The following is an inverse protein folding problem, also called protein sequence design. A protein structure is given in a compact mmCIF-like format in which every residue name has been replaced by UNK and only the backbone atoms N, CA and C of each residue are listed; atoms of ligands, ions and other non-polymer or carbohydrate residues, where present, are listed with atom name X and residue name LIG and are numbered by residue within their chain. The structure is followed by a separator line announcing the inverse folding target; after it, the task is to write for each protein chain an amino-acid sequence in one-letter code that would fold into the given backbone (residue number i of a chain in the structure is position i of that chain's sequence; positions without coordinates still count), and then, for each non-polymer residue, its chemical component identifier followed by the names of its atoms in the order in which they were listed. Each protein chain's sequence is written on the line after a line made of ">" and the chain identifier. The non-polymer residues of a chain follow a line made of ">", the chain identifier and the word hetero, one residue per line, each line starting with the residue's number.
data_IF_899920489268
#
_entry.id   IF_899920489268
#
_cell.length_a   1.000
_cell.length_b   1.000
_cell.length_c   1.000
_cell.angle_alpha   90.00
_cell.angle_beta   90.00
_cell.angle_gamma   90.00
#
_symmetry.space_group_name_H-M   'P 1'
#
loop_
_entity.id
_entity.type
_entity.pdbx_description
1 polymer ?
#
# COMPACT_ATOMS: atom_id res chain seq x y z
N UNK A 1 -30.42 -20.42 45.51
CA UNK A 1 -30.54 -20.13 43.93
C UNK A 1 -29.33 -19.44 43.20
N UNK A 2 -28.63 -20.65 42.38
CA UNK A 2 -26.82 -20.27 42.05
C UNK A 2 -27.21 -20.01 40.93
N UNK A 3 -26.83 -18.52 40.52
CA UNK A 3 -26.58 -18.02 39.32
C UNK A 3 -25.31 -18.75 38.44
N UNK A 4 -25.45 -19.66 37.78
CA UNK A 4 -24.82 -20.19 37.06
C UNK A 4 -24.08 -19.22 35.95
N UNK A 5 -23.09 -18.43 35.95
CA UNK A 5 -22.03 -17.99 35.37
C UNK A 5 -21.42 -18.66 33.79
N UNK A 6 -22.54 -18.15 33.36
CA UNK A 6 -21.74 -18.28 31.65
C UNK A 6 -20.53 -18.15 31.68
N UNK A 7 -19.77 -19.67 31.07
CA UNK A 7 -18.34 -19.10 30.48
C UNK A 7 -17.64 -17.97 29.64
N UNK A 8 -17.04 -17.29 29.79
CA UNK A 8 -16.31 -16.29 29.39
C UNK A 8 -16.22 -16.32 28.19
N UNK A 9 -16.15 -16.83 27.23
CA UNK A 9 -15.40 -17.36 25.89
C UNK A 9 -14.32 -15.93 25.60
N UNK A 10 -12.81 -16.25 25.65
CA UNK A 10 -11.84 -15.19 25.53
C UNK A 10 -11.87 -15.01 24.15
N UNK A 11 -11.75 -12.99 23.86
CA UNK A 11 -11.93 -12.87 22.78
C UNK A 11 -11.22 -13.96 21.47
N UNK A 12 -9.81 -14.04 22.23
CA UNK A 12 -8.89 -14.60 21.73
C UNK A 12 -10.21 -16.43 20.85
N UNK A 13 -10.72 -17.28 21.63
CA UNK A 13 -11.09 -18.36 21.05
C UNK A 13 -11.86 -18.00 20.14
N UNK A 14 -12.41 -16.99 19.99
CA UNK A 14 -13.63 -16.86 19.07
C UNK A 14 -13.08 -16.33 17.91
N UNK A 15 -11.86 -15.61 17.94
CA UNK A 15 -11.22 -15.13 16.45
C UNK A 15 -10.87 -16.73 15.89
N UNK A 16 -10.35 -17.64 16.97
CA UNK A 16 -9.70 -18.95 16.17
C UNK A 16 -10.67 -19.61 15.94
N UNK A 17 -11.85 -19.91 16.35
CA UNK A 17 -12.81 -20.24 15.46
C UNK A 17 -13.51 -19.50 14.38
N UNK A 18 -13.23 -18.33 14.39
CA UNK A 18 -13.50 -17.70 12.61
C UNK A 18 -12.32 -18.08 11.92
N UNK A 19 -11.04 -18.02 12.57
CA UNK A 19 -10.19 -18.57 11.25
C UNK A 19 -10.35 -20.07 10.88
N UNK A 20 -10.75 -20.62 11.80
CA UNK A 20 -10.89 -21.86 10.86
C UNK A 20 -12.25 -22.28 10.21
N UNK A 21 -13.47 -21.67 10.73
CA UNK A 21 -14.25 -21.60 9.71
C UNK A 21 -14.56 -20.89 8.84
N UNK A 22 -14.08 -20.03 8.50
CA UNK A 22 -12.89 -19.54 6.66
C UNK A 22 -12.60 -20.12 6.09
N UNK A 23 -11.37 -20.98 6.80
CA UNK A 23 -10.37 -21.79 6.13
C UNK A 23 -11.00 -22.89 5.55
N UNK A 24 -12.32 -23.38 6.32
CA UNK A 24 -12.75 -24.48 6.35
C UNK A 24 -13.88 -24.15 4.57
N UNK A 25 -14.59 -22.80 4.93
CA UNK A 25 -15.61 -22.54 3.84
C UNK A 25 -14.85 -22.42 2.35
N UNK A 26 -13.87 -21.86 2.69
CA UNK A 26 -12.99 -21.51 1.56
C UNK A 26 -12.80 -22.84 1.07
N UNK A 27 -12.05 -23.87 2.32
CA UNK A 27 -11.38 -25.36 1.45
C UNK A 27 -12.74 -26.02 0.64
N UNK A 28 -13.41 -25.46 1.07
CA UNK A 28 -14.97 -26.29 0.72
C UNK A 28 -15.41 -25.32 -0.52
N UNK A 29 -15.21 -24.43 -0.94
CA UNK A 29 -15.76 -23.52 -2.33
C UNK A 29 -14.28 -24.02 -3.68
N UNK A 30 -13.90 -24.81 -3.24
CA UNK A 30 -12.55 -24.72 -4.47
C UNK A 30 -13.04 -26.10 -5.27
N UNK A 31 -12.67 -25.63 -6.52
CA UNK A 31 -12.98 -27.09 -7.63
C UNK A 31 -11.44 -27.73 -7.79
N UNK A 32 -11.29 -29.09 -7.24
CA UNK A 32 -10.45 -29.67 -7.20
C UNK A 32 -9.44 -29.79 -8.55
N UNK A 33 -10.58 -30.01 -9.87
CA UNK A 33 -9.89 -30.26 -11.44
C UNK A 33 -9.13 -28.89 -11.59
N UNK A 34 -9.34 -27.60 -10.99
CA UNK A 34 -9.66 -26.60 -11.75
C UNK A 34 -7.38 -26.40 -11.02
N UNK A 35 -7.09 -27.50 -9.95
CA UNK A 35 -6.13 -27.27 -9.30
C UNK A 35 -5.56 -28.31 -9.58
N UNK A 36 -5.55 -29.12 -10.81
CA UNK A 36 -5.01 -30.36 -11.47
C UNK A 36 -5.07 -31.48 -10.50
N UNK A 37 -5.94 -31.62 -9.52
CA UNK A 37 -5.70 -32.64 -8.33
C UNK A 37 -6.92 -33.58 -9.43
N UNK A 38 -6.57 -35.30 -9.65
CA UNK A 38 -7.13 -36.18 -9.56
C UNK A 38 -8.77 -36.37 -9.18
N UNK A 39 -9.38 -36.84 -9.42
CA UNK A 39 -10.58 -36.84 -9.23
C UNK A 39 -10.83 -38.42 -8.73
N UNK A 40 -10.40 -38.37 -7.45
CA UNK A 40 -10.52 -39.87 -6.93
C UNK A 40 -11.73 -40.05 -6.15
N UNK A 41 -12.71 -40.71 -6.91
CA UNK A 41 -13.99 -41.57 -6.38
C UNK A 41 -14.79 -40.75 -5.70
N UNK A 42 -15.94 -41.39 -4.89
CA UNK A 42 -17.26 -40.63 -4.75
C UNK A 42 -16.65 -39.77 -3.74
N UNK A 43 -16.61 -38.41 -3.71
CA UNK A 43 -16.51 -37.78 -3.01
C UNK A 43 -17.44 -37.22 -1.97
N UNK A 44 -17.53 -37.36 -0.96
CA UNK A 44 -18.52 -36.86 0.59
C UNK A 44 -18.40 -35.70 0.55
N UNK A 45 -17.49 -34.98 0.52
CA UNK A 45 -17.09 -33.63 0.83
C UNK A 45 -17.19 -32.63 -0.51
N UNK A 46 -17.80 -31.61 -0.28
CA UNK A 46 -17.59 -30.48 -1.19
C UNK A 46 -16.22 -30.06 -1.39
N UNK A 47 -15.54 -29.78 -2.41
CA UNK A 47 -14.26 -28.66 -2.31
C UNK A 47 -13.21 -29.82 -2.49
N UNK A 48 -11.84 -29.21 -1.27
CA UNK A 48 -10.91 -29.89 -1.31
C UNK A 48 -10.80 -30.40 0.21
N UNK A 49 -9.94 -32.01 -0.16
CA UNK A 49 -9.58 -32.65 1.37
C UNK A 49 -8.68 -31.74 2.32
N UNK A 50 -9.00 -31.69 3.58
CA UNK A 50 -7.83 -31.68 4.14
C UNK A 50 -6.51 -31.82 3.50
N UNK A 51 -6.29 -33.00 3.80
CA UNK A 51 -5.31 -34.01 3.01
C UNK A 51 -4.25 -33.23 1.69
N UNK A 52 -5.41 -32.78 0.81
CA UNK A 52 -5.17 -32.23 -0.35
C UNK A 52 -4.93 -30.51 -0.36
N UNK A 53 -4.88 -30.11 0.89
CA UNK A 53 -4.93 -28.46 1.31
C UNK A 53 -3.46 -28.73 2.17
N UNK A 54 -2.85 -29.49 3.07
CA UNK A 54 -1.70 -30.01 3.79
C UNK A 54 -1.22 -30.24 3.01
N UNK A 55 -1.20 -31.01 1.59
CA UNK A 55 -0.32 -31.42 0.23
C UNK A 55 -0.04 -29.74 -0.27
N UNK A 56 -0.85 -28.85 -0.36
CA UNK A 56 -0.55 -28.25 -1.36
C UNK A 56 0.13 -26.97 -0.91
N UNK A 57 0.22 -26.88 0.82
CA UNK A 57 0.42 -25.85 1.57
C UNK A 57 1.64 -26.27 2.70
N UNK A 58 2.39 -27.92 1.75
CA UNK A 58 3.29 -28.18 2.42
C UNK A 58 3.38 -28.57 4.39
N UNK A 59 2.45 -28.72 4.90
CA UNK A 59 2.05 -29.19 6.23
C UNK A 59 1.54 -30.34 6.25
N UNK A 60 1.83 -30.51 7.66
CA UNK A 60 1.08 -31.84 8.25
C UNK A 60 -0.49 -31.89 8.34
N UNK A 61 -1.35 -32.68 8.35
CA UNK A 61 -2.88 -33.25 8.16
C UNK A 61 -3.28 -32.91 9.00
N UNK A 62 -2.54 -33.07 10.08
CA UNK A 62 -2.97 -33.19 11.60
C UNK A 62 -3.10 -31.67 11.95
N UNK A 63 -2.10 -30.97 11.70
CA UNK A 63 -1.83 -29.49 11.71
C UNK A 63 -3.07 -28.81 11.50
N UNK A 64 -2.99 -28.70 9.96
CA UNK A 64 -3.90 -28.29 9.29
C UNK A 64 -5.61 -28.39 9.74
N UNK A 65 -5.91 -29.45 10.55
CA UNK A 65 -6.69 -30.01 10.95
C UNK A 65 -7.41 -29.41 12.57
N UNK A 66 -6.20 -28.86 13.43
CA UNK A 66 -6.17 -28.52 14.25
C UNK A 66 -6.88 -26.71 14.06
N UNK A 67 -5.87 -26.59 13.08
CA UNK A 67 -6.03 -24.87 12.39
C UNK A 67 -7.31 -24.62 12.03
N UNK A 68 -8.03 -25.50 11.39
CA UNK A 68 -9.62 -25.47 11.22
C UNK A 68 -10.67 -25.67 12.13
N UNK A 69 -9.89 -26.64 13.09
CA UNK A 69 -10.66 -26.36 14.16
C UNK A 69 -10.60 -25.56 15.46
N UNK A 70 -9.75 -24.32 14.88
CA UNK A 70 -9.31 -23.41 15.81
C UNK A 70 -8.34 -23.72 17.15
N UNK A 71 -8.14 -25.03 16.93
CA UNK A 71 -7.66 -25.10 18.33
C UNK A 71 -6.51 -23.87 18.46
N UNK A 72 -5.78 -24.07 19.64
CA UNK A 72 -4.74 -22.95 20.59
C UNK A 72 -3.57 -23.59 19.60
N UNK A 73 -3.09 -22.57 18.70
CA UNK A 73 -1.76 -22.77 17.91
C UNK A 73 -1.80 -21.43 17.41
N UNK A 74 0.42 -21.23 17.59
CA UNK A 74 1.01 -20.17 16.79
C UNK A 74 1.57 -20.31 15.72
N UNK A 75 0.47 -20.07 14.35
CA UNK A 75 1.17 -20.66 13.22
C UNK A 75 2.31 -19.16 12.92
N UNK A 76 3.26 -19.75 12.52
CA UNK A 76 4.02 -18.68 11.75
C UNK A 76 3.44 -17.70 10.22
N UNK A 77 3.47 -17.03 9.83
CA UNK A 77 3.65 -15.76 8.60
C UNK A 77 3.97 -16.74 7.27
N UNK A 78 4.87 -17.33 7.04
CA UNK A 78 5.70 -18.32 6.27
C UNK A 78 4.27 -19.59 5.86
N UNK A 79 4.24 -20.34 7.15
CA UNK A 79 3.12 -21.45 7.10
C UNK A 79 1.51 -20.70 6.94
N UNK A 80 1.31 -19.33 7.23
CA UNK A 80 -0.37 -18.97 6.74
C UNK A 80 0.29 -18.61 5.68
N UNK A 81 0.78 -18.34 4.57
CA UNK A 81 0.97 -17.32 3.04
C UNK A 81 0.78 -18.73 2.88
N UNK A 82 1.37 -20.10 2.75
CA UNK A 82 1.29 -21.20 2.31
C UNK A 82 -0.20 -21.64 2.26
N UNK A 83 -0.50 -21.78 3.60
CA UNK A 83 -2.31 -22.02 3.56
C UNK A 83 -3.38 -21.27 2.79
N UNK A 84 -2.93 -20.14 2.73
CA UNK A 84 -3.46 -19.16 1.63
C UNK A 84 -3.63 -18.99 0.75
N UNK A 85 -2.26 -19.22 0.09
CA UNK A 85 -1.57 -19.56 -1.42
C UNK A 85 -2.51 -21.04 -1.72
N UNK A 86 -2.50 -22.30 -0.79
CA UNK A 86 -2.77 -23.51 -1.26
C UNK A 86 -4.63 -22.99 -1.27
N UNK A 87 -5.54 -22.39 -0.76
CA UNK A 87 -6.67 -21.98 -0.45
C UNK A 87 -6.89 -21.38 -1.67
N UNK A 88 -6.05 -20.73 -2.38
CA UNK A 88 -6.35 -19.50 -3.41
C UNK A 88 -7.19 -18.40 -2.93
N UNK A 89 -6.23 -18.37 -1.84
CA UNK A 89 -7.21 -16.51 -1.25
C UNK A 89 -6.68 -15.57 -2.06
N UNK A 90 -7.64 -14.38 -2.10
CA UNK A 90 -7.76 -13.37 -2.90
C UNK A 90 -6.42 -12.72 -1.86
N UNK A 91 -5.87 -11.44 -2.36
CA UNK A 91 -4.92 -11.00 -1.30
C UNK A 91 -6.22 -10.14 -0.08
N UNK A 92 -7.23 -9.92 -0.20
CA UNK A 92 -8.07 -9.53 1.11
C UNK A 92 -8.23 -10.63 1.86
N UNK A 93 -8.82 -11.67 1.06
CA UNK A 93 -8.69 -12.97 2.11
C UNK A 93 -7.61 -13.63 2.72
N UNK A 94 -6.58 -13.33 1.96
CA UNK A 94 -5.26 -13.74 2.39
C UNK A 94 -4.94 -13.04 3.94
N UNK A 95 -5.16 -11.52 3.99
CA UNK A 95 -5.11 -10.02 4.68
C UNK A 95 -6.19 -10.59 6.19
N UNK A 96 -6.97 -11.00 5.43
CA UNK A 96 -8.09 -11.56 6.68
C UNK A 96 -7.88 -12.62 7.54
N UNK A 97 -7.03 -13.63 7.07
CA UNK A 97 -6.57 -14.96 7.93
C UNK A 97 -5.57 -14.58 8.51
N UNK A 98 -4.47 -13.48 7.98
CA UNK A 98 -3.96 -13.11 8.46
C UNK A 98 -3.93 -12.10 9.70
N UNK A 99 -5.21 -11.62 9.60
CA UNK A 99 -5.67 -10.78 11.31
C UNK A 99 -6.02 -11.66 12.02
N UNK A 100 -6.60 -12.74 11.47
CA UNK A 100 -7.47 -13.56 12.06
C UNK A 100 -6.73 -15.11 13.05
N UNK A 101 -5.49 -14.80 12.67
CA UNK A 101 -3.80 -15.97 12.50
C UNK A 101 -3.28 -15.08 13.94
N UNK A 102 -3.65 -13.64 14.25
CA UNK A 102 -2.69 -12.63 15.66
C UNK A 102 -1.74 -12.22 14.76
N UNK A 103 -1.48 -12.30 12.74
CA UNK A 103 0.02 -11.72 12.58
C UNK A 103 -0.46 -10.95 11.81
N UNK A 104 1.02 -10.34 11.22
CA UNK A 104 1.03 -8.54 11.33
C UNK A 104 0.11 -8.95 9.17
N UNK A 105 -0.25 -8.16 9.00
CA UNK A 105 -1.00 -8.15 7.94
C UNK A 105 -0.60 -7.18 6.53
N UNK A 106 1.24 -7.21 6.66
CA UNK A 106 2.12 -7.06 5.93
C UNK A 106 2.68 -8.62 5.35
N UNK A 107 2.60 -9.27 5.70
CA UNK A 107 3.27 -10.42 5.31
C UNK A 107 1.86 -11.40 4.07
N UNK A 108 0.71 -10.78 3.76
CA UNK A 108 0.31 -11.38 2.95
C UNK A 108 0.65 -11.43 1.79
N UNK A 109 0.64 -12.37 0.93
CA UNK A 109 0.85 -12.11 -0.43
C UNK A 109 0.12 -10.92 -1.27
N UNK A 110 1.29 -9.65 -1.58
CA UNK A 110 0.42 -8.75 -2.05
C UNK A 110 -0.29 -9.23 -3.83
N UNK A 111 -1.07 -8.56 -3.99
CA UNK A 111 -1.74 -8.73 -5.27
C UNK A 111 -0.46 -8.13 -6.05
N UNK A 112 -0.42 -8.91 -6.85
CA UNK A 112 0.49 -8.53 -8.16
C UNK A 112 -0.17 -7.58 -8.61
N UNK A 113 0.10 -6.12 -8.22
CA UNK A 113 -0.61 -4.98 -9.12
C UNK A 113 -0.14 -5.24 -10.86
N UNK A 114 -0.74 -5.49 -11.86
CA UNK A 114 -1.14 -4.99 -13.41
C UNK A 114 0.05 -3.47 -12.79
N UNK A 115 1.31 -3.48 -13.46
CA UNK A 115 2.21 -2.10 -13.90
C UNK A 115 1.30 -1.11 -14.27
N UNK A 116 0.10 -1.29 -15.07
CA UNK A 116 -0.35 -0.61 -16.05
C UNK A 116 -1.33 0.40 -15.15
N UNK A 117 -1.58 1.96 -14.84
CA UNK A 117 -2.26 2.13 -14.85
C UNK A 117 -3.82 2.13 -15.42
N UNK A 118 -5.12 1.68 -14.89
CA UNK A 118 -6.14 1.13 -15.66
C UNK A 118 -7.02 2.60 -16.13
N UNK A 119 -7.16 2.83 -17.60
CA UNK A 119 -7.99 3.21 -17.90
C UNK A 119 -9.04 4.63 -17.34
N UNK A 120 -9.98 3.77 -16.05
CA UNK A 120 -10.76 4.59 -15.56
C UNK A 120 -9.55 5.58 -14.38
N UNK A 121 -8.54 4.80 -14.28
CA UNK A 121 -7.62 6.21 -13.47
C UNK A 121 -7.04 7.08 -14.27
N UNK A 122 -7.17 6.95 -15.39
CA UNK A 122 -6.31 8.18 -16.45
C UNK A 122 -7.48 9.12 -16.27
N UNK A 123 -8.72 8.67 -17.14
CA UNK A 123 -9.68 9.10 -16.58
C UNK A 123 -9.91 9.97 -15.94
N UNK A 124 -10.19 9.67 -14.35
CA UNK A 124 -9.72 10.46 -13.19
C UNK A 124 -9.42 11.31 -13.22
N UNK A 125 -7.97 11.02 -13.15
CA UNK A 125 -6.97 12.43 -12.96
C UNK A 125 -6.85 13.64 -14.37
N UNK A 126 -7.91 12.95 -15.60
CA UNK A 126 -7.98 14.25 -16.41
C UNK A 126 -9.40 14.79 -15.48
N UNK A 127 -10.51 14.34 -15.17
CA UNK A 127 -11.57 15.06 -14.82
C UNK A 127 -11.16 15.99 -13.81
N UNK A 128 -9.68 15.69 -12.76
CA UNK A 128 -9.55 16.18 -11.97
C UNK A 128 -9.00 17.96 -12.22
N UNK A 129 -8.89 18.36 -14.14
CA UNK A 129 -8.09 19.23 -14.22
C UNK A 129 -8.80 20.31 -14.17
N UNK A 130 -8.11 22.05 -13.62
CA UNK A 130 -6.56 21.91 -13.58
C UNK A 130 -6.79 21.63 -12.18
N UNK A 131 -7.07 20.99 -11.27
CA UNK A 131 -6.45 20.50 -9.83
C UNK A 131 -5.37 19.72 -10.32
N UNK A 132 -4.24 19.92 -9.56
CA UNK A 132 -3.12 19.10 -9.32
C UNK A 132 -3.53 17.99 -9.07
N UNK A 133 -2.68 16.61 -9.78
CA UNK A 133 -3.42 15.58 -9.13
C UNK A 133 -1.71 14.22 -10.16
N UNK A 134 -1.73 13.72 -8.72
CA UNK A 134 -0.83 12.35 -8.96
C UNK A 134 -1.32 11.05 -8.53
N UNK A 135 -1.12 10.08 -9.03
CA UNK A 135 -1.02 8.87 -8.16
C UNK A 135 0.54 8.47 -7.50
N UNK A 136 0.50 8.24 -6.72
CA UNK A 136 1.85 7.81 -6.09
C UNK A 136 1.60 5.88 -5.00
N UNK A 137 3.04 5.29 -5.31
CA UNK A 137 3.02 4.37 -4.76
C UNK A 137 3.41 4.62 -2.82
N UNK A 138 3.70 3.52 -2.47
CA UNK A 138 4.04 3.47 -1.12
C UNK A 138 5.59 3.87 -0.86
N UNK A 139 6.42 3.91 -1.58
CA UNK A 139 7.76 4.14 -1.41
C UNK A 139 7.93 5.28 -2.47
N UNK A 140 6.92 6.05 -2.42
CA UNK A 140 7.37 7.72 -3.25
C UNK A 140 7.01 7.89 -4.95
N UNK A 141 7.29 6.69 -5.56
CA UNK A 141 7.03 6.62 -7.01
C UNK A 141 5.64 7.25 -7.54
N UNK A 142 5.78 8.31 -8.51
CA UNK A 142 4.64 8.99 -9.23
C UNK A 142 4.29 7.67 -10.16
N UNK A 143 3.46 7.16 -10.42
CA UNK A 143 3.04 6.31 -11.91
C UNK A 143 1.95 6.67 -12.32
N UNK A 144 1.49 7.84 -12.16
CA UNK A 144 0.80 8.60 -13.09
C UNK A 144 0.23 9.87 -13.02
N UNK A 145 -0.44 10.93 -13.10
CA UNK A 145 -0.55 12.18 -13.55
C UNK A 145 -1.07 12.69 -13.95
N UNK A 146 -1.85 14.07 -14.05
CA UNK A 146 -2.61 14.89 -14.86
C UNK A 146 -1.30 16.06 -15.11
N UNK A 147 -1.64 16.89 -16.06
CA UNK A 147 -0.64 17.78 -16.50
C UNK A 147 -0.43 18.84 -15.87
N UNK A 148 -1.82 19.38 -15.00
CA UNK A 148 -1.62 20.54 -14.08
C UNK A 148 -0.85 20.30 -12.83
N UNK A 149 -0.59 18.70 -12.67
CA UNK A 149 0.58 18.51 -11.59
C UNK A 149 2.15 18.80 -12.13
N UNK A 150 2.40 18.56 -13.43
CA UNK A 150 3.28 18.68 -13.74
C UNK A 150 3.83 20.20 -13.87
N UNK A 151 2.98 21.14 -14.37
CA UNK A 151 2.92 22.56 -14.68
C UNK A 151 3.05 23.36 -12.86
N UNK A 152 2.16 22.53 -11.96
CA UNK A 152 2.61 23.13 -10.70
C UNK A 152 4.00 23.07 -10.21
N UNK A 153 4.30 21.78 -10.22
CA UNK A 153 5.87 21.08 -10.19
C UNK A 153 7.07 21.72 -10.38
N UNK A 154 6.45 22.25 -12.09
CA UNK A 154 7.63 22.70 -12.77
C UNK A 154 8.51 21.80 -14.03
N UNK A 155 7.85 20.21 -13.98
CA UNK A 155 8.62 19.75 -14.58
C UNK A 155 7.79 18.57 -15.70
N UNK A 156 8.51 18.29 -16.66
CA UNK A 156 7.58 17.60 -17.61
C UNK A 156 8.19 15.74 -17.08
N UNK A 157 7.21 15.41 -16.79
CA UNK A 157 6.98 14.04 -16.62
C UNK A 157 7.33 12.70 -17.61
N UNK A 158 7.28 13.38 -19.03
CA UNK A 158 7.59 12.50 -19.90
C UNK A 158 9.12 12.23 -20.22
N UNK A 159 9.58 13.81 -19.83
CA UNK A 159 11.05 13.61 -19.98
C UNK A 159 11.66 13.00 -19.05
N UNK A 160 11.63 12.97 -18.18
CA UNK A 160 12.15 11.91 -16.85
C UNK A 160 11.69 10.51 -16.91
N UNK A 161 13.23 9.76 -16.98
CA UNK A 161 13.53 8.56 -17.02
C UNK A 161 11.92 7.56 -15.96
N UNK A 162 11.11 6.83 -16.33
CA UNK A 162 10.36 6.09 -15.21
C UNK A 162 10.76 6.21 -13.83
N UNK A 163 12.29 5.47 -13.89
CA UNK A 163 12.85 4.87 -12.57
C UNK A 163 13.03 6.45 -11.44
N UNK A 164 13.05 7.56 -12.22
CA UNK A 164 13.87 8.76 -11.36
C UNK A 164 11.97 9.29 -11.26
N UNK A 165 11.18 8.69 -11.40
CA UNK A 165 9.38 9.34 -11.12
C UNK A 165 9.23 9.33 -9.75
N UNK A 166 10.40 9.76 -9.10
CA UNK A 166 9.53 9.93 -7.58
C UNK A 166 9.92 11.18 -6.64
N UNK A 167 8.87 11.25 -5.81
CA UNK A 167 8.56 12.43 -5.14
C UNK A 167 9.90 12.82 -4.63
N UNK A 168 10.63 12.02 -3.65
CA UNK A 168 11.85 12.42 -3.13
C UNK A 168 12.77 12.49 -3.52
N UNK A 169 13.29 11.65 -4.81
CA UNK A 169 14.61 11.32 -5.73
C UNK A 169 14.23 12.88 -6.64
N UNK A 170 12.99 13.49 -7.49
CA UNK A 170 12.85 14.69 -7.55
C UNK A 170 13.44 15.81 -6.67
N UNK A 171 13.14 15.84 -5.60
CA UNK A 171 13.23 16.78 -4.78
C UNK A 171 14.72 16.73 -4.61
N UNK A 172 15.67 15.96 -4.50
CA UNK A 172 16.92 15.72 -4.33
C UNK A 172 17.48 16.13 -5.52
N UNK A 173 17.55 15.92 -7.09
CA UNK A 173 17.86 16.44 -7.88
C UNK A 173 17.27 16.99 -8.52
N UNK A 174 16.44 17.46 -8.78
CA UNK A 174 15.53 18.69 -9.60
C UNK A 174 15.15 19.58 -9.21
N UNK A 175 16.30 20.39 -10.02
CA UNK A 175 16.29 21.75 -9.27
C UNK A 175 14.72 22.74 -9.10
N UNK A 176 14.14 22.97 -10.54
CA UNK A 176 12.88 23.00 -10.51
C UNK A 176 11.75 22.92 -9.58
N UNK A 177 11.38 21.41 -9.75
CA UNK A 177 11.38 20.54 -8.24
C UNK A 177 11.07 21.32 -6.95
N UNK A 178 12.28 21.31 -6.58
CA UNK A 178 12.94 21.69 -5.08
C UNK A 178 12.16 23.11 -4.84
N UNK A 179 12.23 23.92 -6.01
CA UNK A 179 12.14 25.43 -5.93
C UNK A 179 10.60 25.57 -5.58
N UNK A 180 10.07 24.56 -6.55
CA UNK A 180 8.11 24.65 -5.70
C UNK A 180 7.95 24.22 -4.49
N UNK A 181 8.45 23.96 -3.71
CA UNK A 181 8.53 23.51 -2.14
C UNK A 181 8.97 24.77 -1.24
N UNK A 182 7.94 25.36 -0.91
CA UNK A 182 8.47 26.38 -0.28
C UNK A 182 9.33 25.95 0.64
N UNK A 183 9.54 26.70 2.33
CA UNK A 183 10.25 25.97 3.22
C UNK A 183 11.23 24.92 2.93
N UNK A 184 12.23 25.28 2.15
CA UNK A 184 13.29 24.04 1.45
C UNK A 184 13.67 23.34 2.84
N UNK A 185 14.12 23.65 3.75
CA UNK A 185 14.71 23.00 4.63
C UNK A 185 14.08 22.33 5.86
N UNK A 186 12.51 22.50 5.72
CA UNK A 186 11.67 21.19 6.36
C UNK A 186 11.26 20.38 5.64
N UNK A 187 11.31 20.40 4.69
CA UNK A 187 10.85 19.73 3.96
C UNK A 187 11.46 18.03 3.32
N UNK A 188 12.81 18.36 3.27
CA UNK A 188 13.75 17.09 3.85
C UNK A 188 13.66 16.54 4.41
N UNK A 189 13.56 17.00 6.15
CA UNK A 189 13.22 15.77 7.45
C UNK A 189 11.79 15.04 7.13
N UNK A 190 11.14 15.49 6.51
CA UNK A 190 9.56 15.18 6.99
C UNK A 190 9.64 14.07 5.15
N UNK A 191 10.23 14.10 4.15
CA UNK A 191 10.44 13.26 3.47
C UNK A 191 11.38 11.83 4.45
N UNK A 192 12.11 12.30 4.89
CA UNK A 192 12.96 11.44 5.14
C UNK A 192 12.19 11.08 6.61
N UNK A 193 11.75 11.30 7.00
CA UNK A 193 10.39 10.89 8.48
C UNK A 193 9.39 9.82 7.54
N UNK A 194 8.49 10.11 6.33
CA UNK A 194 7.86 9.30 5.84
C UNK A 194 8.76 8.11 4.85
N UNK A 195 9.76 8.47 4.13
CA UNK A 195 10.25 7.24 3.65
C UNK A 195 10.64 6.27 5.15
N UNK A 196 11.02 6.38 6.00
CA UNK A 196 11.39 6.12 7.06
C UNK A 196 10.22 4.84 7.55
N UNK A 197 8.83 5.52 7.51
CA UNK A 197 8.16 4.81 8.17
C UNK A 197 7.48 3.94 6.97
N UNK A 198 7.25 4.30 5.84
CA UNK A 198 7.17 3.09 4.69
C UNK A 198 7.95 1.86 4.97
N UNK A 199 9.58 2.21 4.82
CA UNK A 199 10.33 1.21 4.62
C UNK A 199 10.15 0.07 6.11
N UNK A 200 9.56 0.76 7.30
CA UNK A 200 9.48 0.23 8.30
C UNK A 200 8.70 -1.40 8.03
N UNK A 201 7.32 -0.99 7.28
CA UNK A 201 6.62 -2.21 7.02
C UNK A 201 7.09 -3.20 5.59
N UNK A 202 8.42 -2.73 5.12
CA UNK A 202 9.04 -3.40 4.12
C UNK A 202 10.59 -3.98 4.53
N UNK A 203 10.71 -4.23 5.55
CA UNK A 203 12.09 -4.76 6.12
C UNK A 203 12.87 -6.20 5.09
N UNK A 204 13.75 -5.86 4.49
CA UNK A 204 14.52 -6.74 3.95
C UNK A 204 13.93 -6.70 2.06
N UNK A 205 13.13 -6.11 2.14
CA UNK A 205 12.56 -5.98 0.69
C UNK A 205 13.61 -5.00 -1.09
N UNK A 206 14.68 -5.85 -1.02
CA UNK A 206 15.77 -5.69 -2.09
C UNK A 206 15.34 -4.14 -2.61
N UNK A 207 14.01 -3.95 -2.99
CA UNK A 207 13.71 -3.01 -3.81
C UNK A 207 13.39 -1.58 -2.89
N UNK A 208 13.24 -1.27 -2.03
CA UNK A 208 13.19 -0.64 -1.09
C UNK A 208 14.62 -0.22 -0.34
N UNK A 209 15.49 -1.30 -0.61
CA UNK A 209 17.00 -1.35 0.02
C UNK A 209 17.96 -0.20 -1.32
N UNK A 210 17.48 -0.90 -1.94
CA UNK A 210 17.76 -0.25 -3.25
C UNK A 210 17.71 1.15 -3.29
N UNK A 211 16.22 1.96 -3.09
CA UNK A 211 15.96 2.53 -3.69
C UNK A 211 16.34 3.98 -2.11
N UNK A 212 16.36 3.17 -0.96
CA UNK A 212 17.00 4.28 -0.12
C UNK A 212 18.72 4.54 -0.75
N UNK A 213 19.60 3.56 -1.00
CA UNK A 213 21.04 3.62 -1.30
C UNK A 213 20.61 4.32 -2.33
N UNK A 214 20.07 4.66 -3.36
CA UNK A 214 19.87 5.64 -4.55
C UNK A 214 19.76 7.00 -3.87
N UNK A 215 18.84 7.67 -2.78
CA UNK A 215 18.85 8.31 -2.50
C UNK A 215 19.78 8.95 -1.64
N UNK A 216 21.07 7.94 -0.67
CA UNK A 216 21.76 8.22 -0.40
C UNK A 216 23.19 9.01 -1.21
N UNK A 217 22.96 7.99 -2.39
CA UNK A 217 24.24 8.06 -3.24
C UNK A 217 24.01 9.99 -4.24
N UNK A 218 22.61 10.55 -3.87
CA UNK A 218 22.36 11.46 -4.49
C UNK A 218 22.23 12.89 -3.83
N UNK A 219 22.17 12.32 -2.73
CA UNK A 219 22.32 13.76 -1.28
C UNK A 219 22.55 13.21 -0.11
N UNK A 220 24.14 13.62 0.46
CA UNK A 220 24.82 13.56 1.68
C UNK A 220 23.39 14.12 2.64
N UNK A 221 22.95 15.16 2.16
CA UNK A 221 22.14 16.01 3.17
C UNK A 221 21.10 14.72 3.92
N UNK A 222 20.26 14.07 2.72
CA UNK A 222 19.44 12.88 3.29
C UNK A 222 19.96 11.99 3.81
N UNK A 223 21.35 11.60 3.69
CA UNK A 223 22.06 10.26 4.18
C UNK A 223 22.35 10.80 5.78
N UNK A 224 22.64 12.00 6.23
CA UNK A 224 23.16 12.68 7.07
C UNK A 224 21.91 13.09 8.09
N UNK A 225 20.83 13.13 7.89
CA UNK A 225 19.04 13.56 8.11
C UNK A 225 19.00 11.77 8.66
N UNK A 226 18.95 10.29 8.18
CA UNK A 226 18.53 9.46 7.93
C UNK A 226 19.51 8.80 9.18
N UNK A 227 20.67 8.93 9.27
CA UNK A 227 21.31 8.69 10.59
C UNK A 227 20.82 9.53 11.87
N UNK A 228 21.22 11.02 11.70
CA UNK A 228 20.97 11.33 12.81
C UNK A 228 18.95 11.40 13.74
N UNK A 229 18.32 11.21 12.61
CA UNK A 229 17.06 11.25 13.38
C UNK A 229 16.37 10.57 13.34
N UNK A 230 15.57 9.76 13.85
CA UNK A 230 14.75 8.86 14.20
C UNK A 230 13.28 9.28 14.32
N UNK A 231 12.41 10.27 13.94
CA UNK A 231 11.72 10.38 13.54
C UNK A 231 10.67 10.09 12.50
N UNK A 232 9.58 9.68 12.73
CA UNK A 232 8.26 8.82 11.70
C UNK A 232 7.08 9.37 11.73
N UNK A 233 6.73 10.07 10.47
CA UNK A 233 5.78 10.25 10.70
C UNK A 233 4.60 9.54 9.34
N UNK A 234 3.14 9.19 9.63
CA UNK A 234 2.49 9.05 8.77
C UNK A 234 2.39 9.95 7.80
N UNK A 235 1.90 9.44 6.34
CA UNK A 235 1.65 10.75 5.29
C UNK A 235 0.11 11.03 5.53
N UNK A 236 0.06 12.63 5.97
CA UNK A 236 -1.70 12.97 6.14
C UNK A 236 -1.74 13.59 5.00
N UNK A 237 -3.22 14.62 5.63
CA UNK A 237 -3.56 15.48 4.50
C UNK A 237 -2.88 16.78 5.55
N UNK A 238 -2.42 17.89 4.57
CA UNK A 238 -1.85 18.91 5.09
C UNK A 238 -1.99 20.21 4.25
N UNK A 239 -1.63 21.42 4.48
CA UNK A 239 -1.39 22.73 4.22
C UNK A 239 0.15 22.59 3.53
N UNK A 240 0.68 22.89 1.91
CA UNK A 240 1.75 22.87 1.65
C UNK A 240 1.77 24.10 0.71
N UNK A 241 2.64 24.54 1.29
CA UNK A 241 3.56 26.11 0.55
C UNK A 241 3.72 25.68 -0.93
N UNK A 242 3.58 26.08 -1.77
CA UNK A 242 4.05 26.71 -2.62
C UNK A 242 4.84 27.64 -3.19
N UNK A 243 6.42 27.86 -3.93
CA UNK A 243 6.36 29.48 -4.67
C UNK A 243 6.76 28.90 -6.07
N UNK A 244 5.95 29.87 -6.72
CA UNK A 244 5.90 29.66 -8.03
C UNK A 244 6.33 31.07 -8.64
N UNK A 245 7.41 31.19 -9.83
CA UNK A 245 7.78 32.62 -10.26
C UNK A 245 7.19 33.30 -10.74
N UNK A 246 5.81 33.19 -11.36
CA UNK A 246 4.80 33.84 -12.11
C UNK A 246 3.58 34.32 -10.63
N UNK A 247 3.44 33.37 -9.77
CA UNK A 247 2.45 33.87 -8.92
C UNK A 247 2.91 34.30 -7.60
N UNK A 248 4.21 34.19 -7.53
CA UNK A 248 4.58 33.83 -5.88
C UNK A 248 4.58 32.77 -5.09
N UNK A 249 4.29 33.25 -3.51
CA UNK A 249 3.73 32.29 -3.09
C UNK A 249 2.32 32.00 -2.51
N UNK A 250 1.67 30.58 -2.80
CA UNK A 250 0.63 30.42 -2.11
C UNK A 250 0.04 29.10 -1.92
N UNK A 251 -0.79 28.77 -1.23
CA UNK A 251 -0.97 27.21 0.19
C UNK A 251 -1.87 26.85 -1.08
N UNK A 252 -1.78 25.37 -0.92
CA UNK A 252 -2.55 24.35 -1.09
C UNK A 252 -2.83 23.69 -0.22
N UNK A 253 -4.11 22.87 -0.10
CA UNK A 253 -4.62 22.01 0.40
C UNK A 253 -4.29 20.33 -0.33
N UNK A 254 -3.49 19.68 0.38
CA UNK A 254 -3.03 18.41 0.25
C UNK A 254 -3.48 17.37 0.63
N UNK A 255 -4.44 16.70 -0.38
CA UNK A 255 -5.22 15.27 0.58
C UNK A 255 -5.18 14.23 -0.20
N UNK A 256 -4.94 13.17 0.47
CA UNK A 256 -4.64 11.97 0.00
C UNK A 256 -6.01 11.00 -0.17
N UNK A 257 -5.75 9.95 -0.78
CA UNK A 257 -7.07 8.87 -1.37
C UNK A 257 -6.19 7.80 -1.24
N UNK A 258 -6.74 6.54 -0.64
CA UNK A 258 -6.43 5.35 -1.38
C UNK A 258 -7.32 4.60 -1.62
N UNK A 259 -6.43 3.72 -3.12
CA UNK A 259 -7.69 2.93 -3.97
C UNK A 259 -7.93 1.56 -3.37
N UNK A 260 -8.95 1.01 -3.68
CA UNK A 260 -9.75 -0.12 -3.46
C UNK A 260 -9.31 -1.36 -4.56
N UNK A 261 -8.95 -2.60 -4.48
CA UNK A 261 -8.30 -3.16 -3.34
C UNK A 261 -7.31 -1.84 -2.80
N UNK A 262 -6.85 -1.80 -1.20
CA UNK A 262 -5.59 -1.25 -0.84
C UNK A 262 -4.54 -2.00 -1.24
N UNK A 263 -3.53 -1.42 -2.29
CA UNK A 263 -2.27 -1.73 -2.78
C UNK A 263 -1.45 -1.09 -2.70
N UNK A 264 -1.45 -0.05 -1.26
CA UNK A 264 -0.85 0.65 -1.23
C UNK A 264 -0.90 1.93 -2.03
N UNK A 265 -0.81 2.08 -3.09
CA UNK A 265 -1.19 3.17 -3.99
C UNK A 265 -2.08 4.14 -3.21
N UNK A 266 -2.39 5.70 -3.84
CA UNK A 266 -2.33 6.57 -3.34
C UNK A 266 -3.17 7.54 -3.99
N UNK A 267 -4.17 8.27 -4.41
CA UNK A 267 -4.26 9.62 -5.24
C UNK A 267 -4.34 10.57 -4.50
N UNK A 268 -3.39 11.57 -4.93
CA UNK A 268 -2.61 12.86 -4.03
C UNK A 268 -3.53 13.61 -5.28
N UNK A 269 -4.16 14.79 -4.54
CA UNK A 269 -5.06 16.06 -5.10
C UNK A 269 -4.55 17.06 -4.06
N UNK A 270 -4.38 18.08 -4.83
CA UNK A 270 -4.46 19.71 -4.91
C UNK A 270 -5.35 20.62 -4.69
N UNK A 271 -6.47 20.89 -3.71
CA UNK A 271 -7.23 22.18 -3.51
C UNK A 271 -6.66 23.49 -2.82
N UNK A 272 -7.32 24.19 -4.12
CA UNK A 272 -6.95 25.88 -3.16
C UNK A 272 -8.17 26.15 -1.49
N UNK A 273 -6.89 26.91 -1.04
CA UNK A 273 -7.39 27.25 0.44
C UNK A 273 -8.25 28.46 0.58
N UNK A 274 -7.38 29.43 -0.84
CA UNK A 274 -7.36 30.73 -0.44
C UNK A 274 -7.83 31.55 -1.88
N UNK A 275 -7.21 33.37 -1.99
CA UNK A 275 -7.51 33.55 -3.09
C UNK A 275 -6.54 33.15 -3.82
N UNK A 276 -5.19 32.96 -2.91
CA UNK A 276 -3.92 32.95 -3.64
C UNK A 276 -3.95 31.39 -4.38
N UNK A 277 -4.34 30.68 -3.43
CA UNK A 277 -4.20 28.74 -4.11
C UNK A 277 -5.71 29.51 -5.57
N UNK A 278 -6.84 29.97 -5.45
CA UNK A 278 -7.44 29.97 -6.87
C UNK A 278 -7.08 30.56 -7.85
N UNK A 279 -6.29 31.93 -8.11
CA UNK A 279 -5.48 32.71 -8.44
C UNK A 279 -4.57 31.05 -9.59
N UNK A 280 -4.56 30.49 -8.71
CA UNK A 280 -2.76 29.26 -9.00
C UNK A 280 -4.21 28.28 -9.91
N UNK A 281 -5.34 28.17 -9.62
CA UNK A 281 -5.88 26.91 -9.95
C UNK A 281 -6.14 27.85 -11.66
N UNK A 282 -6.61 28.81 -11.42
CA UNK A 282 -6.92 29.86 -12.75
C UNK A 282 -5.64 29.78 -13.65
N UNK A 283 -4.74 30.04 -13.75
CA UNK A 283 -3.53 30.05 -14.01
C UNK A 283 -3.26 28.45 -14.61
N UNK A 284 -3.58 27.65 -13.98
CA UNK A 284 -3.56 25.94 -14.51
C UNK A 284 -3.92 25.87 -15.39
N UNK A 285 -5.87 26.04 -15.18
CA UNK A 285 -6.60 26.34 -16.15
C UNK A 285 -6.14 26.89 -17.42
N UNK A 286 -5.44 27.74 -17.91
CA UNK A 286 -4.78 28.58 -18.99
C UNK A 286 -3.70 27.49 -19.66
N UNK A 287 -2.91 27.01 -18.85
CA UNK A 287 -1.72 26.55 -19.19
C UNK A 287 -2.21 24.77 -19.54
N UNK A 288 -3.66 24.47 -19.78
CA UNK A 288 -3.93 22.89 -19.63
C UNK A 288 -4.89 23.27 -21.66
N UNK A 289 -5.05 24.48 -22.00
CA UNK A 289 -5.93 24.97 -22.77
C UNK A 289 -5.03 24.45 -24.13
#
# INVERSE_FOLDING_TARGET
>A
MALMSEPVVSLQDDTRKQLGAFLRARRESLDPQRLGLPRSGRRRTPGLRREEVAMLADVGVTWYTWLEQGRDMNPSSAVMAAVAKALQCTPTEARHVFVLAGLPPGEAPQAVCCEGISEGTRRLLDTLMPKPASIQKPNFDIVAWNDSFGHLMGVDFNEIPPEDRNCIYLFLTHPAWRARLGRRDDVLPIFVSYFRAAMAEHRGDPLWEAKLARFFAVSEEFKTLWHQRNDVRGVENQLKLFTHPDLGDFTLQQMYWYSAPRNGSRLLVYLPVDEAGERAMEWLAEQNR
#
